data_IF_567244016182
#
_entry.id   IF_567244016182
#
_cell.length_a   1.000
_cell.length_b   1.000
_cell.length_c   1.000
_cell.angle_alpha   90.00
_cell.angle_beta   90.00
_cell.angle_gamma   90.00
#
_symmetry.space_group_name_H-M   'P 1'
#
loop_
_entity.id
_entity.type
_entity.pdbx_description
1 polymer ?
#
# COMPACT_ATOMS: atom_id res chain seq x y z
N UNK A 1 53.83 -4.64 -9.73
CA UNK A 1 53.66 -4.88 -8.47
C UNK A 1 55.16 -3.95 -8.58
N UNK A 2 55.17 -3.25 -7.64
CA UNK A 2 56.94 -2.33 -7.38
C UNK A 2 56.19 -0.57 -7.46
N UNK A 3 56.96 0.15 -6.32
CA UNK A 3 57.39 1.24 -6.27
C UNK A 3 56.55 2.57 -5.76
N UNK A 4 56.36 2.79 -4.49
CA UNK A 4 56.81 3.79 -3.88
C UNK A 4 58.14 4.46 -4.51
N UNK A 5 58.03 5.85 -4.77
CA UNK A 5 58.66 6.82 -4.08
C UNK A 5 58.55 8.07 -4.39
N UNK A 6 58.22 9.10 -4.07
CA UNK A 6 59.04 10.93 -4.37
C UNK A 6 57.80 12.08 -3.85
N UNK A 7 57.83 12.70 -3.14
CA UNK A 7 57.35 14.21 -3.24
C UNK A 7 58.47 14.72 -3.61
N UNK A 8 58.72 16.45 -3.04
CA UNK A 8 57.75 17.47 -2.67
C UNK A 8 57.84 18.98 -2.94
N UNK A 9 57.58 19.96 -3.25
CA UNK A 9 58.21 21.27 -2.80
C UNK A 9 56.70 22.39 -2.23
N UNK A 10 56.74 23.11 -1.22
CA UNK A 10 57.36 23.40 -0.37
C UNK A 10 56.74 24.94 -0.55
N UNK A 11 56.11 25.78 0.24
CA UNK A 11 56.51 27.10 1.00
C UNK A 11 54.97 27.45 1.40
N UNK A 12 55.06 27.43 3.27
CA UNK A 12 55.61 28.03 4.67
C UNK A 12 55.03 29.73 4.90
N UNK A 13 54.74 29.96 5.76
CA UNK A 13 54.26 30.89 6.36
C UNK A 13 53.00 31.29 6.79
N UNK A 14 52.09 31.51 7.70
CA UNK A 14 52.60 31.46 9.29
C UNK A 14 51.21 30.89 10.24
N UNK A 15 51.40 30.55 11.02
CA UNK A 15 52.03 31.34 12.38
C UNK A 15 51.12 31.09 13.43
N UNK A 16 50.63 30.37 14.43
CA UNK A 16 50.37 30.50 15.46
C UNK A 16 48.82 31.32 16.45
N UNK A 17 48.07 30.25 16.70
CA UNK A 17 47.60 30.63 18.03
C UNK A 17 46.97 29.06 19.08
N UNK A 18 47.75 28.69 19.82
CA UNK A 18 47.68 27.71 21.06
C UNK A 18 47.30 28.49 21.96
N UNK A 19 46.12 27.94 22.58
CA UNK A 19 45.46 28.10 23.57
C UNK A 19 44.02 26.76 23.52
N UNK A 20 43.96 25.26 24.15
CA UNK A 20 44.41 25.12 25.40
C UNK A 20 43.37 24.50 26.21
N UNK A 21 42.99 23.51 26.60
CA UNK A 21 41.74 23.07 27.50
C UNK A 21 41.33 21.76 26.93
N UNK A 22 42.00 20.69 27.29
CA UNK A 22 41.48 19.62 27.39
C UNK A 22 39.80 19.42 28.20
N UNK A 23 39.06 19.03 28.45
CA UNK A 23 37.40 18.46 29.42
C UNK A 23 37.10 17.31 28.51
N UNK A 24 37.34 16.34 29.19
CA UNK A 24 37.00 14.79 29.22
C UNK A 24 35.59 14.63 29.94
N UNK A 25 34.68 14.70 29.18
CA UNK A 25 33.37 14.04 29.74
C UNK A 25 32.11 13.79 29.01
N UNK A 26 31.46 13.28 29.66
CA UNK A 26 30.66 11.78 28.45
C UNK A 26 29.74 12.05 27.57
N UNK A 27 29.86 11.16 26.99
CA UNK A 27 28.65 9.99 26.52
C UNK A 27 27.44 11.12 25.72
N UNK A 28 26.79 11.94 25.27
CA UNK A 28 25.65 12.74 25.13
C UNK A 28 24.93 11.69 23.52
N UNK A 29 24.41 10.60 24.28
CA UNK A 29 23.00 10.13 23.35
C UNK A 29 22.93 11.06 21.92
N UNK A 30 23.38 10.42 21.40
CA UNK A 30 22.75 10.99 19.88
C UNK A 30 21.53 10.95 19.68
N UNK A 31 20.38 11.85 19.83
CA UNK A 31 19.04 11.84 20.09
C UNK A 31 18.37 12.34 18.74
N UNK A 32 18.60 11.43 17.59
CA UNK A 32 18.15 12.10 16.44
C UNK A 32 17.06 12.39 16.48
N UNK A 33 16.74 13.54 17.15
CA UNK A 33 15.70 14.51 16.38
C UNK A 33 15.49 14.23 14.83
N UNK A 34 14.37 13.99 14.12
CA UNK A 34 13.80 13.99 12.94
C UNK A 34 12.51 14.77 13.45
N UNK A 35 12.26 16.17 13.89
CA UNK A 35 10.98 16.70 13.98
C UNK A 35 10.53 16.75 12.44
N UNK A 36 9.29 16.09 11.94
CA UNK A 36 7.97 16.70 11.55
C UNK A 36 6.93 17.15 12.09
N UNK A 37 6.63 18.07 12.80
CA UNK A 37 5.28 18.54 13.14
C UNK A 37 4.48 19.00 12.19
N UNK A 38 3.68 18.03 11.51
CA UNK A 38 3.28 18.33 10.10
C UNK A 38 1.69 18.72 10.91
N UNK A 39 1.84 19.99 11.34
CA UNK A 39 0.10 20.57 10.92
C UNK A 39 -1.57 19.87 10.75
N UNK A 40 -1.75 19.75 12.00
CA UNK A 40 -2.97 19.39 12.52
C UNK A 40 -4.18 20.24 12.19
N UNK A 41 -4.34 20.47 10.66
CA UNK A 41 -5.72 21.27 10.49
C UNK A 41 -6.22 21.06 9.08
N UNK A 42 -6.67 19.62 9.07
CA UNK A 42 -7.87 19.47 8.23
C UNK A 42 -9.24 19.33 9.14
N UNK A 43 -10.14 20.30 9.68
CA UNK A 43 -11.48 19.99 9.90
C UNK A 43 -12.10 19.02 8.93
N UNK A 44 -11.73 17.89 8.44
CA UNK A 44 -12.38 17.16 7.82
C UNK A 44 -13.86 16.98 8.96
N UNK A 45 -15.21 17.11 8.14
CA UNK A 45 -15.98 16.82 8.68
C UNK A 45 -15.83 15.17 8.84
N UNK A 46 -15.59 15.06 10.68
CA UNK A 46 -15.10 13.64 10.92
C UNK A 46 -16.94 13.04 10.70
N UNK A 47 -17.29 12.38 10.01
CA UNK A 47 -18.30 11.79 9.98
C UNK A 47 -17.95 10.25 10.57
N UNK A 48 -18.37 10.02 11.79
CA UNK A 48 -17.63 9.13 12.80
C UNK A 48 -18.63 7.86 12.00
N UNK A 49 -17.44 6.57 11.79
CA UNK A 49 -17.98 5.45 10.52
C UNK A 49 -18.41 4.44 12.10
N UNK A 50 -19.53 4.30 11.83
CA UNK A 50 -19.83 3.09 12.75
C UNK A 50 -19.79 1.92 11.95
N UNK A 51 -19.03 0.66 12.62
CA UNK A 51 -18.90 -0.42 11.82
C UNK A 51 -19.41 -1.44 12.97
N UNK A 52 -20.25 -2.63 12.34
CA UNK A 52 -20.35 -4.09 12.95
C UNK A 52 -19.38 -4.91 12.56
N UNK A 53 -19.00 -5.80 13.47
CA UNK A 53 -18.25 -6.50 13.43
C UNK A 53 -18.20 -7.97 13.85
N UNK A 54 -18.18 -9.19 12.85
CA UNK A 54 -18.53 -10.33 13.37
C UNK A 54 -17.69 -10.88 14.25
N UNK A 55 -18.00 -12.04 15.03
CA UNK A 55 -16.85 -12.47 16.36
C UNK A 55 -15.99 -13.04 15.10
N UNK A 56 -14.13 -12.76 15.72
CA UNK A 56 -13.38 -13.36 15.01
C UNK A 56 -13.14 -12.87 13.75
N UNK A 57 -13.89 -11.76 13.29
CA UNK A 57 -13.54 -11.28 11.72
C UNK A 57 -12.47 -10.27 11.91
N UNK A 58 -11.80 -9.58 11.22
CA UNK A 58 -10.78 -8.71 11.23
C UNK A 58 -11.34 -7.50 10.40
N UNK A 59 -10.54 -6.10 10.57
CA UNK A 59 -10.68 -4.83 10.33
C UNK A 59 -9.37 -4.32 10.37
N UNK A 60 -9.18 -4.10 9.18
CA UNK A 60 -8.06 -3.16 8.40
C UNK A 60 -8.35 -2.02 8.61
N UNK A 61 -8.00 -0.76 9.51
CA UNK A 61 -7.99 0.83 9.76
C UNK A 61 -6.41 1.28 10.02
N UNK A 62 -6.26 1.92 8.44
CA UNK A 62 -5.01 2.87 8.87
C UNK A 62 -3.59 2.20 9.05
N UNK A 63 -3.33 1.45 8.69
CA UNK A 63 -1.83 0.19 9.07
C UNK A 63 -2.40 -0.19 10.55
N UNK A 64 -3.07 -0.22 11.32
CA UNK A 64 -3.67 -1.11 12.40
C UNK A 64 -4.82 -2.36 11.44
N UNK A 65 -4.52 -3.57 12.33
CA UNK A 65 -5.32 -4.73 12.18
C UNK A 65 -6.13 -4.57 13.17
N UNK A 66 -7.87 -4.83 13.55
CA UNK A 66 -8.26 -5.03 14.24
C UNK A 66 -8.99 -5.65 14.42
N UNK A 67 -8.63 -7.20 15.42
CA UNK A 67 -9.54 -8.15 15.36
C UNK A 67 -11.02 -8.30 16.94
N UNK A 68 -12.02 -8.87 16.35
CA UNK A 68 -12.76 -9.51 17.66
C UNK A 68 -12.57 -10.42 18.02
N UNK A 69 -11.87 -10.29 19.38
CA UNK A 69 -11.85 -11.77 19.79
C UNK A 69 -12.88 -12.57 20.82
N UNK A 70 -14.13 -11.75 21.07
CA UNK A 70 -15.05 -11.82 21.67
C UNK A 70 -16.13 -12.68 20.65
N UNK A 71 -16.93 -13.84 21.58
CA UNK A 71 -17.83 -14.39 20.52
C UNK A 71 -18.94 -13.83 20.20
N UNK A 72 -18.86 -12.61 20.86
CA UNK A 72 -20.35 -11.63 20.28
C UNK A 72 -20.05 -10.17 19.61
N UNK A 73 -20.85 -9.97 18.17
CA UNK A 73 -20.69 -9.23 17.44
C UNK A 73 -20.28 -8.00 17.89
N UNK A 74 -19.19 -7.40 17.95
CA UNK A 74 -18.78 -5.63 18.63
C UNK A 74 -19.58 -4.54 17.73
N UNK A 75 -19.75 -3.40 17.82
CA UNK A 75 -19.86 -2.48 17.18
C UNK A 75 -18.45 -1.61 17.50
N UNK A 76 -17.93 -1.07 16.71
CA UNK A 76 -16.37 -0.42 16.86
C UNK A 76 -16.79 1.16 15.92
N UNK A 77 -16.51 2.62 15.96
CA UNK A 77 -16.29 3.57 15.87
C UNK A 77 -15.67 4.30 15.65
N UNK A 78 -15.09 4.25 14.54
CA UNK A 78 -13.76 4.65 14.03
C UNK A 78 -13.91 6.19 13.98
N UNK A 79 -13.35 7.37 14.69
CA UNK A 79 -13.31 8.57 14.64
C UNK A 79 -12.08 9.62 13.85
N UNK A 80 -11.45 8.50 12.67
CA UNK A 80 -10.68 8.97 12.46
C UNK A 80 -10.26 8.57 10.72
N UNK A 81 -10.27 10.01 9.95
CA UNK A 81 -9.96 9.86 8.86
C UNK A 81 -9.25 8.71 7.93
N UNK A 82 -9.22 7.81 7.54
CA UNK A 82 -8.49 6.87 7.80
C UNK A 82 -9.28 5.37 6.79
N UNK A 83 -8.54 4.74 5.63
CA UNK A 83 -8.82 4.01 5.03
C UNK A 83 -8.97 2.66 5.80
N UNK A 84 -10.24 2.10 5.50
CA UNK A 84 -11.03 1.37 6.09
C UNK A 84 -11.53 0.02 5.26
N UNK A 85 -10.57 -1.10 5.48
CA UNK A 85 -11.21 -2.60 4.61
C UNK A 85 -11.71 -3.51 5.42
N UNK A 86 -12.27 -4.56 5.41
CA UNK A 86 -12.80 -5.75 6.07
C UNK A 86 -12.49 -7.24 5.18
N UNK A 87 -11.80 -7.87 6.58
CA UNK A 87 -11.06 -9.13 5.75
C UNK A 87 -11.88 -9.85 4.63
N UNK A 88 -12.97 -9.53 4.50
CA UNK A 88 -13.71 -10.02 3.02
C UNK A 88 -13.37 -9.13 1.83
N UNK A 89 -12.73 -8.16 1.93
CA UNK A 89 -12.14 -7.61 0.96
C UNK A 89 -11.11 -7.60 0.85
N UNK A 90 -10.11 -7.95 1.67
CA UNK A 90 -8.60 -8.21 2.39
C UNK A 90 -7.96 -9.96 1.13
N UNK A 91 -7.21 -9.73 -0.23
CA UNK A 91 -6.65 -10.81 -0.46
C UNK A 91 -5.69 -10.68 0.15
N UNK A 92 -4.81 -11.77 0.46
CA UNK A 92 -3.38 -12.10 0.54
C UNK A 92 -2.73 -12.20 -0.92
N UNK A 93 -1.19 -12.06 -1.29
CA UNK A 93 -0.54 -11.72 -2.02
C UNK A 93 -0.67 -13.84 -3.01
N UNK A 94 -0.38 -14.61 -1.84
CA UNK A 94 -0.58 -16.09 -2.35
C UNK A 94 -1.96 -16.46 -3.24
N UNK A 95 -2.65 -15.86 -3.04
CA UNK A 95 -4.20 -15.89 -4.21
C UNK A 95 -3.89 -14.96 -5.12
N UNK A 96 -2.97 -14.24 -5.19
CA UNK A 96 -2.81 -12.67 -6.45
C UNK A 96 -2.61 -13.79 -7.63
N UNK A 97 -1.85 -14.76 -7.53
CA UNK A 97 -1.06 -15.80 -8.40
C UNK A 97 -1.57 -15.82 -9.70
N UNK A 98 -2.75 -16.51 -9.07
CA UNK A 98 -4.02 -17.17 -9.98
C UNK A 98 -4.46 -17.02 -11.00
N UNK A 99 -4.62 -15.20 -11.08
CA UNK A 99 -5.90 -15.16 -11.93
C UNK A 99 -5.23 -13.55 -12.33
N UNK A 100 -5.13 -12.85 -13.56
CA UNK A 100 -5.27 -11.53 -13.97
C UNK A 100 -5.75 -10.96 -13.07
N UNK A 101 -7.22 -11.27 -12.96
CA UNK A 101 -7.94 -10.14 -12.37
C UNK A 101 -7.84 -9.72 -11.04
N UNK A 102 -7.14 -11.44 -10.27
CA UNK A 102 -6.88 -11.41 -9.21
C UNK A 102 -4.74 -10.52 -8.82
N UNK A 103 -4.62 -10.34 -9.61
CA UNK A 103 -3.30 -9.27 -9.69
C UNK A 103 -3.80 -7.41 -10.03
N UNK A 104 -5.04 -7.47 -10.79
CA UNK A 104 -5.45 -6.04 -10.92
C UNK A 104 -6.29 -5.74 -9.92
N UNK A 105 -6.89 -6.51 -8.66
CA UNK A 105 -7.58 -6.32 -7.79
C UNK A 105 -6.56 -6.17 -6.70
N UNK A 106 -5.41 -6.79 -6.45
CA UNK A 106 -4.16 -6.55 -5.36
C UNK A 106 -3.83 -5.33 -5.70
N UNK A 107 -3.37 -4.98 -6.46
CA UNK A 107 -3.04 -3.56 -7.37
C UNK A 107 -3.80 -2.43 -6.29
N UNK A 108 -4.75 -2.53 -7.29
CA UNK A 108 -5.93 -1.57 -6.21
C UNK A 108 -6.48 -1.60 -4.71
N UNK A 109 -6.35 -2.62 -4.27
CA UNK A 109 -6.02 -2.75 -2.73
C UNK A 109 -4.76 -2.47 -2.24
N UNK A 110 -3.96 -2.05 -2.89
CA UNK A 110 -2.52 -1.95 -1.99
C UNK A 110 -2.85 -0.04 -2.33
N UNK A 111 -3.38 0.59 -3.65
CA UNK A 111 -3.19 1.72 -3.71
C UNK A 111 -4.42 2.40 -2.65
N UNK A 112 -5.40 1.77 -2.85
CA UNK A 112 -6.29 2.09 -1.45
C UNK A 112 -6.20 2.14 0.25
N UNK A 113 -4.87 1.44 0.17
CA UNK A 113 -4.17 1.31 1.39
C UNK A 113 -3.49 2.05 1.79
N UNK A 114 -2.53 2.72 0.56
CA UNK A 114 -1.05 3.61 0.81
C UNK A 114 -1.96 5.25 0.52
N UNK A 115 -3.51 5.69 0.15
CA UNK A 115 -3.88 6.95 -0.21
C UNK A 115 -3.11 8.04 -0.05
N UNK A 116 -2.79 8.75 0.00
CA UNK A 116 -2.06 10.07 0.53
C UNK A 116 -0.81 9.93 1.06
N UNK A 117 0.15 8.92 1.05
CA UNK A 117 1.47 8.67 0.88
C UNK A 117 2.16 9.26 -1.15
N UNK A 118 3.27 9.46 -0.64
CA UNK A 118 3.71 10.11 -1.74
C UNK A 118 4.13 9.57 -3.13
N UNK A 119 4.02 8.08 -2.97
CA UNK A 119 4.74 6.73 -4.16
C UNK A 119 3.11 6.38 -4.61
N UNK A 120 1.72 7.04 -4.32
CA UNK A 120 0.66 6.69 -4.72
C UNK A 120 -0.05 6.83 -6.03
N UNK A 121 1.32 8.04 -6.57
CA UNK A 121 0.78 8.62 -8.28
C UNK A 121 1.69 7.58 -8.94
N UNK A 122 2.53 7.00 -8.36
CA UNK A 122 3.15 6.03 -9.51
C UNK A 122 2.59 4.75 -9.54
N UNK A 123 2.01 4.45 -8.17
CA UNK A 123 1.34 2.76 -8.23
C UNK A 123 0.34 3.53 -9.55
N UNK A 124 -0.37 4.26 -9.05
CA UNK A 124 -1.75 4.68 -9.86
C UNK A 124 -1.57 4.25 -11.25
N UNK A 125 -0.31 5.06 -11.92
CA UNK A 125 -0.09 4.32 -13.41
C UNK A 125 0.40 3.12 -13.47
N UNK A 126 0.50 2.44 -12.69
CA UNK A 126 1.24 0.94 -12.94
C UNK A 126 -0.20 0.24 -12.92
N UNK A 127 -0.96 0.62 -11.72
CA UNK A 127 -2.50 -0.11 -12.19
C UNK A 127 -3.26 0.36 -13.59
N UNK A 128 -3.35 1.37 -13.97
CA UNK A 128 -3.93 2.03 -15.03
C UNK A 128 -3.42 1.31 -16.13
N UNK A 129 -2.20 0.76 -16.26
CA UNK A 129 -1.21 0.26 -17.23
C UNK A 129 -1.92 -1.15 -17.34
N UNK A 130 -1.63 -1.97 -16.12
CA UNK A 130 -2.07 -3.57 -15.61
C UNK A 130 -3.73 -3.39 -15.75
N UNK A 131 -4.10 -2.59 -16.10
CA UNK A 131 -5.36 -3.07 -16.00
C UNK A 131 -6.49 -2.62 -17.77
N UNK A 132 -5.72 -1.77 -18.07
CA UNK A 132 -5.43 -1.66 -19.84
C UNK A 132 -4.93 -3.01 -20.38
N UNK A 133 -4.11 -3.37 -19.98
CA UNK A 133 -3.30 -4.69 -20.52
C UNK A 133 -4.30 -5.99 -20.11
N UNK A 134 -5.21 -6.12 -18.81
CA UNK A 134 -6.12 -6.82 -19.18
C UNK A 134 -7.38 -6.93 -19.78
N UNK A 135 -7.99 -5.22 -20.23
CA UNK A 135 -8.88 -5.28 -20.90
C UNK A 135 -8.76 -5.74 -22.76
N UNK A 136 -7.23 -5.88 -22.95
CA UNK A 136 -6.79 -6.24 -24.40
C UNK A 136 -7.05 -7.68 -24.51
N UNK A 137 -6.77 -8.15 -23.28
CA UNK A 137 -6.53 -9.70 -23.04
C UNK A 137 -7.99 -10.56 -23.12
N UNK A 138 -9.01 -9.70 -22.44
CA UNK A 138 -10.61 -10.10 -21.80
C UNK A 138 -11.82 -8.69 -22.25
N UNK A 139 -11.67 -8.88 -23.33
CA UNK A 139 -12.58 -7.59 -24.09
C UNK A 139 -13.52 -7.82 -23.58
N UNK A 140 -14.64 -9.00 -23.31
CA UNK A 140 -15.86 -9.01 -22.88
C UNK A 140 -15.75 -7.82 -21.56
N UNK A 141 -15.12 -8.03 -20.74
CA UNK A 141 -14.58 -7.38 -19.54
C UNK A 141 -14.32 -5.91 -19.28
N UNK A 142 -13.65 -5.16 -20.66
CA UNK A 142 -13.38 -4.16 -21.24
C UNK A 142 -14.50 -2.85 -20.52
N UNK A 143 -15.17 -2.99 -20.34
CA UNK A 143 -16.60 -2.19 -20.03
C UNK A 143 -16.32 -1.88 -18.58
N UNK A 144 -16.18 -2.77 -17.84
CA UNK A 144 -15.88 -3.19 -16.08
C UNK A 144 -14.92 -2.46 -15.85
N UNK A 145 -13.65 -2.77 -16.92
CA UNK A 145 -12.65 -2.33 -16.60
C UNK A 145 -12.31 -0.79 -17.10
N UNK A 146 -13.02 0.15 -17.87
CA UNK A 146 -13.24 1.20 -18.25
C UNK A 146 -13.73 1.89 -16.97
N UNK A 147 -14.87 1.67 -16.24
CA UNK A 147 -15.57 1.82 -14.81
C UNK A 147 -14.80 1.89 -13.99
N UNK A 148 -13.39 1.09 -13.72
CA UNK A 148 -12.87 0.89 -12.75
C UNK A 148 -11.76 2.19 -12.42
N UNK A 149 -11.35 2.13 -14.25
CA UNK A 149 -10.40 3.54 -14.48
C UNK A 149 -10.87 4.49 -14.00
N UNK A 150 -12.18 4.97 -14.77
CA UNK A 150 -12.80 5.97 -14.54
C UNK A 150 -13.50 6.88 -12.78
N UNK A 151 -13.63 5.57 -12.15
CA UNK A 151 -14.04 5.64 -10.35
C UNK A 151 -12.44 5.94 -9.62
N UNK A 152 -11.09 5.87 -10.54
CA UNK A 152 -9.81 5.98 -9.68
C UNK A 152 -9.47 6.82 -10.39
N UNK A 153 -9.93 7.74 -11.03
CA UNK A 153 -9.84 9.05 -11.99
C UNK A 153 -10.53 10.24 -10.76
N UNK A 154 -11.75 9.43 -10.56
CA UNK A 154 -12.94 10.52 -9.39
C UNK A 154 -12.01 10.78 -8.03
N UNK A 155 -11.19 9.86 -7.56
CA UNK A 155 -10.90 9.16 -6.32
C UNK A 155 -11.66 8.24 -5.50
N UNK A 156 -12.87 7.75 -6.01
CA UNK A 156 -13.05 6.86 -4.97
C UNK A 156 -13.08 5.46 -5.15
N UNK A 157 -12.16 5.31 -5.05
CA UNK A 157 -11.41 4.21 -4.77
C UNK A 157 -11.93 3.07 -3.60
N UNK A 158 -12.87 3.26 -3.18
CA UNK A 158 -13.68 2.22 -2.37
C UNK A 158 -14.42 1.52 -3.47
N UNK A 159 -15.28 2.24 -4.19
CA UNK A 159 -15.97 2.00 -5.42
C UNK A 159 -15.91 1.11 -6.30
N UNK A 160 -14.47 1.73 -7.04
CA UNK A 160 -13.17 0.96 -7.83
C UNK A 160 -13.04 -0.45 -7.07
N UNK A 161 -12.47 -0.76 -5.94
CA UNK A 161 -12.08 -1.79 -5.32
C UNK A 161 -13.13 -2.58 -5.55
N UNK A 162 -14.33 -2.18 -5.05
CA UNK A 162 -16.09 -3.00 -4.84
C UNK A 162 -16.39 -3.76 -6.26
N UNK A 163 -16.43 -2.71 -7.32
CA UNK A 163 -16.34 -3.24 -8.73
C UNK A 163 -15.67 -4.35 -9.21
N UNK A 164 -13.83 -4.03 -9.15
CA UNK A 164 -13.09 -5.19 -9.10
C UNK A 164 -13.08 -6.37 -8.48
N UNK A 165 -13.61 -6.30 -7.34
CA UNK A 165 -13.85 -7.61 -6.48
C UNK A 165 -15.19 -8.17 -7.21
N UNK A 166 -16.13 -7.97 -7.69
CA UNK A 166 -17.22 -8.61 -8.72
C UNK A 166 -16.52 -9.15 -10.06
N UNK A 167 -15.91 -8.05 -10.79
CA UNK A 167 -15.57 -8.86 -11.75
C UNK A 167 -14.77 -9.77 -11.53
N UNK A 168 -13.31 -9.67 -10.48
CA UNK A 168 -12.62 -11.51 -10.10
C UNK A 168 -14.03 -12.36 -10.19
N UNK A 169 -15.01 -12.38 -8.72
CA UNK A 169 -15.95 -13.34 -9.04
C UNK A 169 -16.15 -13.27 -10.17
N UNK A 170 -16.68 -12.91 -10.91
CA UNK A 170 -17.26 -13.65 -12.64
C UNK A 170 -16.31 -14.20 -13.65
N UNK A 171 -14.62 -13.82 -13.07
CA UNK A 171 -13.71 -14.37 -13.86
C UNK A 171 -13.38 -16.11 -12.96
N UNK A 172 -13.79 -15.68 -12.07
CA UNK A 172 -13.26 -17.26 -11.16
C UNK A 172 -14.55 -18.29 -11.96
N UNK A 173 -15.87 -17.50 -11.70
CA UNK A 173 -16.75 -18.33 -12.00
C UNK A 173 -16.48 -19.00 -13.64
N UNK A 174 -16.01 -18.33 -14.65
CA UNK A 174 -16.26 -18.66 -15.73
C UNK A 174 -14.54 -19.70 -15.74
N UNK A 175 -13.75 -19.50 -14.95
CA UNK A 175 -12.31 -20.76 -14.80
C UNK A 175 -12.98 -22.15 -14.71
N UNK A 176 -13.96 -21.85 -13.38
CA UNK A 176 -14.58 -23.18 -13.01
C UNK A 176 -15.21 -23.98 -13.87
N UNK A 177 -16.21 -23.23 -14.83
CA UNK A 177 -16.52 -23.96 -15.91
C UNK A 177 -15.77 -24.56 -17.24
N UNK A 178 -14.67 -24.70 -17.28
CA UNK A 178 -13.68 -25.24 -18.02
C UNK A 178 -12.82 -26.53 -17.51
N UNK A 179 -13.00 -26.24 -15.84
CA UNK A 179 -12.14 -27.48 -15.84
C UNK A 179 -13.39 -28.31 -15.28
N UNK A 180 -14.48 -28.56 -15.34
CA UNK A 180 -15.62 -29.19 -14.94
C UNK A 180 -15.94 -30.12 -16.29
N UNK A 181 -15.51 -29.42 -17.53
CA UNK A 181 -15.84 -29.90 -18.64
C UNK A 181 -14.67 -30.63 -18.71
N UNK A 182 -13.76 -30.59 -18.57
CA UNK A 182 -12.61 -31.35 -18.87
C UNK A 182 -12.87 -33.13 -18.01
N UNK A 183 -13.66 -32.95 -16.93
CA UNK A 183 -12.85 -33.63 -16.08
C UNK A 183 -14.88 -34.84 -16.19
N UNK A 184 -15.45 -34.36 -17.13
CA UNK A 184 -16.70 -35.08 -17.76
C UNK A 184 -15.97 -35.77 -19.07
N UNK A 185 -15.01 -35.84 -19.56
CA UNK A 185 -14.83 -36.03 -21.31
C UNK A 185 -13.59 -36.77 -20.85
N UNK A 186 -13.32 -37.09 -20.12
CA UNK A 186 -11.78 -38.42 -19.31
C UNK A 186 -13.04 -39.76 -19.19
N UNK A 187 -14.12 -39.73 -18.97
CA UNK A 187 -14.43 -40.88 -17.82
C UNK A 187 -15.21 -41.48 -19.07
#
# INVERSE_FOLDING_TARGET
MGGDFSPPIFFIFGMVFFCGALAFGPVLCLRRQHSSAGRYTRRSRVMPLKIRVKPEQKIFAGGAVLKNVGTRPADLLILSDSPVLRDDYLMNIDQSENSDAASVYFLLQVIYLFKGKGEGQKLDKLVIETTEKFAKLYPHLADQVQDIIALMLRGEGYQALRQAHKMLADQEASKQRGDDGIKVAVT
#
